data_IF_586674775350
#
_entry.id   IF_586674775350
#
_cell.length_a   1.000
_cell.length_b   1.000
_cell.length_c   1.000
_cell.angle_alpha   90.00
_cell.angle_beta   90.00
_cell.angle_gamma   90.00
#
_symmetry.space_group_name_H-M   'P 1'
#
loop_
_entity.id
_entity.type
_entity.pdbx_description
1 polymer ?
#
# COMPACT_ATOMS: atom_id res chain seq x y z
N UNK A 1 0.80 21.23 2.07
CA UNK A 1 -0.04 20.91 1.07
C UNK A 1 -1.37 20.73 1.83
N UNK A 2 -2.98 21.03 1.52
CA UNK A 2 -3.88 20.24 1.71
C UNK A 2 -4.85 19.61 0.49
N UNK A 3 -5.29 18.42 0.85
CA UNK A 3 -5.61 17.09 0.61
C UNK A 3 -7.66 17.86 0.29
N UNK A 4 -7.81 18.83 1.16
CA UNK A 4 -9.76 19.28 1.07
C UNK A 4 -10.27 19.09 0.44
N UNK A 5 -11.29 18.69 0.33
CA UNK A 5 -12.67 18.05 -0.64
C UNK A 5 -11.52 16.60 -1.73
N UNK A 6 -10.54 16.54 -1.37
CA UNK A 6 -10.33 15.07 -1.77
C UNK A 6 -10.88 13.88 -1.27
N UNK A 7 -11.11 12.53 -2.37
CA UNK A 7 -11.56 11.32 -1.06
C UNK A 7 -10.63 10.33 -1.42
N UNK A 8 -10.25 9.80 -0.74
CA UNK A 8 -9.02 8.31 -0.65
C UNK A 8 -9.69 7.16 -0.27
N UNK A 9 -9.20 6.16 -0.91
CA UNK A 9 -9.55 4.52 -1.04
C UNK A 9 -8.52 4.15 -0.63
N UNK A 10 -7.96 3.86 0.42
CA UNK A 10 -6.84 2.76 0.66
C UNK A 10 -6.98 1.14 1.34
N UNK A 11 -6.56 0.72 0.58
CA UNK A 11 -6.89 -0.80 0.67
C UNK A 11 -5.80 -1.19 1.97
N UNK A 12 -6.46 -2.33 2.73
CA UNK A 12 -5.47 -3.02 3.86
C UNK A 12 -5.25 -1.90 4.92
N UNK A 13 -6.04 -0.90 5.34
CA UNK A 13 -5.71 -0.04 5.84
C UNK A 13 -6.41 0.15 7.55
N UNK A 14 -6.26 -1.13 7.72
CA UNK A 14 -6.69 -1.54 9.17
C UNK A 14 -5.74 -1.40 10.02
N UNK A 15 -4.43 -1.40 9.55
CA UNK A 15 -2.96 -1.81 10.32
C UNK A 15 -1.91 -1.52 9.18
N UNK A 16 -0.41 -1.42 9.98
CA UNK A 16 0.76 -1.06 9.42
C UNK A 16 0.96 -0.13 8.29
N UNK A 17 1.16 -0.07 7.14
CA UNK A 17 1.60 0.84 5.85
C UNK A 17 0.36 1.53 5.45
N UNK A 18 -0.36 0.61 5.41
CA UNK A 18 -2.36 1.29 4.51
C UNK A 18 -2.56 2.11 6.11
N UNK A 19 -2.52 1.77 7.00
CA UNK A 19 -3.11 3.01 8.14
C UNK A 19 -2.14 4.03 8.36
N UNK A 20 -0.84 4.12 7.94
CA UNK A 20 0.24 4.80 8.03
C UNK A 20 -0.22 6.13 7.22
N UNK A 21 -0.45 5.14 5.67
CA UNK A 21 -1.18 6.14 4.58
C UNK A 21 -2.27 6.83 4.80
N UNK A 22 -3.10 6.21 5.27
CA UNK A 22 -4.53 6.84 5.92
C UNK A 22 -4.53 8.05 6.31
N UNK A 23 -3.55 7.76 7.55
CA UNK A 23 -3.21 8.84 8.34
C UNK A 23 -2.98 9.98 8.06
N UNK A 24 -2.16 9.78 7.22
CA UNK A 24 -0.94 11.17 6.45
C UNK A 24 -2.17 11.82 5.58
N UNK A 25 -3.27 11.25 4.74
CA UNK A 25 -4.11 11.55 3.54
C UNK A 25 -5.18 12.52 4.76
N UNK A 26 -5.55 11.57 5.70
CA UNK A 26 -6.06 13.02 6.63
C UNK A 26 -6.16 13.85 7.14
N UNK A 27 -4.78 14.05 7.57
CA UNK A 27 -3.91 15.10 7.94
C UNK A 27 -4.06 16.11 6.95
N UNK A 28 -3.67 15.43 5.87
CA UNK A 28 -3.58 16.30 4.95
C UNK A 28 -4.73 17.03 4.67
N UNK A 29 -5.80 16.29 4.85
CA UNK A 29 -7.56 16.97 4.86
C UNK A 29 -8.59 16.11 3.96
N UNK A 30 -8.01 15.01 3.18
CA UNK A 30 -8.51 14.14 2.60
C UNK A 30 -9.98 13.30 3.38
N UNK A 31 -10.80 13.31 2.79
CA UNK A 31 -11.77 12.23 3.40
C UNK A 31 -11.02 10.53 2.90
N UNK A 32 -11.67 9.54 3.95
CA UNK A 32 -11.38 8.46 3.86
C UNK A 32 -12.02 7.13 3.45
N UNK A 33 -11.78 6.68 2.83
CA UNK A 33 -12.26 4.84 2.28
C UNK A 33 -11.50 4.32 3.00
N UNK A 34 -11.87 3.36 4.31
CA UNK A 34 -10.59 2.30 4.79
C UNK A 34 -11.12 1.06 4.47
N UNK A 35 -9.94 0.24 3.90
CA UNK A 35 -10.46 -1.24 4.01
C UNK A 35 -9.89 -2.15 4.57
N UNK A 36 -10.14 -3.34 5.10
CA UNK A 36 -9.39 -4.64 5.14
C UNK A 36 -9.86 -5.78 6.29
N UNK A 37 -9.65 -6.59 7.30
CA UNK A 37 -9.90 -6.71 8.10
C UNK A 37 -9.39 -6.80 9.33
N UNK A 38 -10.11 -7.30 10.95
CA UNK A 38 -9.44 -6.74 11.98
C UNK A 38 -10.71 -7.40 12.75
N UNK A 39 -10.20 -6.75 14.31
CA UNK A 39 -11.89 -6.72 15.51
C UNK A 39 -12.09 -5.38 14.72
N UNK A 40 -13.98 -5.48 15.05
CA UNK A 40 -15.15 -4.82 14.24
C UNK A 40 -14.59 -3.76 15.15
N UNK A 41 -14.23 -3.65 16.64
CA UNK A 41 -14.55 -2.44 17.40
C UNK A 41 -13.29 -1.69 17.34
N UNK A 42 -12.00 -2.72 16.91
CA UNK A 42 -10.82 -1.66 17.47
C UNK A 42 -10.76 -0.58 15.69
N UNK A 43 -11.37 -1.40 14.85
CA UNK A 43 -11.61 -0.71 13.60
C UNK A 43 -12.34 0.55 13.79
N UNK A 44 -13.51 0.25 14.40
CA UNK A 44 -14.47 1.64 14.43
C UNK A 44 -13.87 2.49 15.31
N UNK A 45 -13.28 2.14 16.67
CA UNK A 45 -12.60 3.32 17.36
C UNK A 45 -11.41 3.70 16.51
N UNK A 46 -10.43 3.38 15.71
CA UNK A 46 -9.41 4.07 14.76
C UNK A 46 -10.10 4.71 13.61
N UNK A 47 -10.98 3.85 13.46
CA UNK A 47 -12.28 5.15 12.14
C UNK A 47 -12.45 6.27 12.69
N UNK A 48 -13.06 6.16 13.98
CA UNK A 48 -13.73 7.38 14.67
C UNK A 48 -12.65 8.34 15.23
N UNK A 49 -11.18 8.22 15.80
CA UNK A 49 -10.82 8.43 16.45
C UNK A 49 -9.63 9.38 15.24
N UNK A 50 -9.27 8.77 14.42
CA UNK A 50 -9.28 9.92 13.33
C UNK A 50 -10.38 10.83 12.39
N UNK A 51 -11.23 10.66 12.36
CA UNK A 51 -12.03 11.45 11.90
C UNK A 51 -12.80 12.88 12.91
N UNK A 52 -12.56 12.57 13.96
CA UNK A 52 -12.31 13.46 15.39
C UNK A 52 -11.25 14.07 15.33
N UNK A 53 -9.86 13.28 15.20
CA UNK A 53 -8.86 14.22 15.37
C UNK A 53 -8.47 15.06 13.77
N UNK A 54 -8.95 14.40 12.57
CA UNK A 54 -8.49 15.73 11.54
C UNK A 54 -9.26 15.91 10.88
N UNK A 55 -10.80 15.56 11.24
CA UNK A 55 -12.26 16.74 10.95
C UNK A 55 -12.55 16.44 9.47
N UNK A 56 -11.99 15.11 8.90
CA UNK A 56 -12.42 14.22 7.96
C UNK A 56 -13.70 13.33 7.82
N UNK A 57 -14.49 13.31 6.98
CA UNK A 57 -15.00 12.33 6.81
C UNK A 57 -14.68 10.50 6.58
N UNK A 58 -14.67 9.88 7.56
CA UNK A 58 -14.11 8.47 7.48
C UNK A 58 -15.11 7.37 6.86
N UNK A 59 -15.13 6.88 6.19
CA UNK A 59 -16.31 5.58 5.50
C UNK A 59 -15.10 3.86 5.79
N UNK A 60 -15.71 3.06 5.96
CA UNK A 60 -14.98 1.78 6.16
C UNK A 60 -15.89 0.61 5.34
N UNK A 61 -14.91 0.02 4.73
CA UNK A 61 -15.60 -1.39 4.18
C UNK A 61 -14.51 -2.51 4.31
N UNK A 62 -15.36 -3.73 4.48
CA UNK A 62 -14.48 -4.74 4.93
C UNK A 62 -14.51 -5.87 3.61
N UNK A 63 -14.31 -5.60 2.53
CA UNK A 63 -14.75 -5.89 0.72
C UNK A 63 -13.32 -6.88 1.12
N UNK A 64 -13.14 -8.00 0.66
CA UNK A 64 -12.55 -8.73 0.51
C UNK A 64 -11.52 -8.95 -1.24
N UNK A 65 -10.05 -8.12 -1.05
CA UNK A 65 -9.62 -8.24 -1.88
C UNK A 65 -8.89 -9.40 -2.96
N UNK A 66 -9.47 -10.50 -2.68
CA UNK A 66 -9.23 -11.55 -3.31
C UNK A 66 -10.71 -11.74 -4.40
N UNK A 67 -11.64 -10.74 -4.15
CA UNK A 67 -12.81 -11.33 -5.20
C UNK A 67 -13.07 -9.85 -5.75
N UNK A 68 -12.58 -10.03 -7.31
CA UNK A 68 -12.84 -9.18 -7.92
C UNK A 68 -14.50 -8.06 -7.99
N UNK A 69 -15.52 -8.50 -7.64
CA UNK A 69 -16.63 -8.02 -7.47
C UNK A 69 -17.04 -7.10 -5.79
N UNK A 70 -15.89 -7.72 -5.26
CA UNK A 70 -16.31 -6.58 -4.13
C UNK A 70 -15.21 -6.00 -3.91
N UNK A 71 -13.96 -5.60 -4.93
CA UNK A 71 -13.13 -5.00 -5.15
C UNK A 71 -14.20 -3.28 -6.42
N UNK A 72 -14.98 -4.12 -7.01
CA UNK A 72 -15.66 -3.01 -7.30
C UNK A 72 -16.69 -2.63 -7.04
N UNK A 73 -17.35 -3.03 -5.85
CA UNK A 73 -18.08 -2.90 -4.88
C UNK A 73 -17.45 -1.90 -3.94
N UNK A 74 -16.31 -2.15 -3.30
CA UNK A 74 -16.04 -1.13 -2.70
C UNK A 74 -15.52 0.58 -3.26
N UNK A 75 -15.05 0.07 -4.65
CA UNK A 75 -15.09 1.81 -5.17
C UNK A 75 -16.45 2.60 -5.27
N UNK A 76 -17.46 1.60 -5.89
CA UNK A 76 -18.81 2.41 -6.12
C UNK A 76 -19.47 2.25 -4.56
N UNK A 77 -19.33 1.97 -3.36
CA UNK A 77 -19.31 2.25 -2.02
C UNK A 77 -18.71 3.79 -1.88
N UNK A 78 -17.27 3.79 -1.98
CA UNK A 78 -16.78 4.81 -2.11
C UNK A 78 -16.95 6.08 -2.23
N UNK A 79 -17.63 6.05 -3.89
CA UNK A 79 -18.24 7.04 -4.49
C UNK A 79 -19.74 7.39 -4.11
N UNK A 80 -20.65 6.67 -3.52
CA UNK A 80 -21.41 6.53 -3.17
C UNK A 80 -22.05 7.29 -1.55
N UNK A 81 -20.64 7.38 -0.60
CA UNK A 81 -20.75 7.41 0.69
C UNK A 81 -20.20 8.97 0.70
N UNK A 82 -19.28 9.12 -0.51
CA UNK A 82 -18.04 10.40 -0.33
C UNK A 82 -18.02 11.10 -1.39
N UNK A 83 -18.66 10.54 -2.27
CA UNK A 83 -18.75 11.18 -3.64
C UNK A 83 -17.78 11.34 -4.77
N UNK A 84 -16.79 10.85 -4.24
CA UNK A 84 -15.93 10.49 -5.41
C UNK A 84 -14.82 9.21 -4.79
N UNK A 85 -13.99 9.05 -5.81
CA UNK A 85 -13.18 8.01 -5.28
C UNK A 85 -11.33 9.29 -6.60
N UNK A 86 -10.97 10.01 -5.62
CA UNK A 86 -9.71 11.02 -6.26
C UNK A 86 -8.41 10.17 -6.22
N UNK A 87 -8.22 9.62 -4.92
CA UNK A 87 -6.74 9.01 -4.81
C UNK A 87 -6.88 7.69 -4.31
N UNK A 88 -6.35 6.60 -5.11
CA UNK A 88 -6.85 5.29 -4.88
C UNK A 88 -5.31 5.25 -4.41
N UNK A 89 -5.31 4.25 -3.14
CA UNK A 89 -4.08 3.30 -2.32
C UNK A 89 -3.90 1.96 -2.63
N UNK A 90 -3.66 1.36 -3.98
CA UNK A 90 -3.49 0.03 -3.31
C UNK A 90 -2.42 -0.77 -2.85
N UNK A 91 -2.72 -0.81 -1.44
CA UNK A 91 -2.00 -1.65 -0.31
C UNK A 91 -1.70 -2.68 0.27
N UNK A 92 -3.38 -3.26 -0.08
CA UNK A 92 -3.83 -4.87 0.27
C UNK A 92 -2.48 -5.87 0.33
N UNK A 93 -2.15 -6.69 0.64
CA UNK A 93 -1.14 -7.61 0.21
C UNK A 93 -0.74 -8.58 0.74
N UNK A 94 -0.49 -10.13 1.11
CA UNK A 94 -0.35 -10.81 1.99
C UNK A 94 0.88 -12.01 1.34
N UNK A 95 1.72 -12.27 2.25
CA UNK A 95 3.02 -13.26 1.79
C UNK A 95 2.96 -14.79 2.56
N UNK A 96 3.88 -15.57 1.70
CA UNK A 96 4.15 -16.86 1.76
C UNK A 96 5.24 -16.69 1.31
N UNK A 97 6.10 -17.54 2.98
CA UNK A 97 7.53 -18.14 2.26
C UNK A 97 7.83 -19.64 2.23
N UNK A 98 8.83 -20.15 0.94
CA UNK A 98 8.62 -21.39 0.95
C UNK A 98 9.68 -21.86 -0.65
N UNK A 99 10.33 -22.74 -0.49
CA UNK A 99 11.10 -22.96 -1.83
C UNK A 99 10.32 -23.11 -3.08
N UNK A 100 10.57 -22.90 -4.02
CA UNK A 100 9.85 -22.91 -5.33
C UNK A 100 8.98 -24.23 -5.63
N UNK A 101 9.50 -25.40 -5.11
CA UNK A 101 9.32 -26.43 -5.96
C UNK A 101 8.26 -27.19 -4.38
N UNK A 102 8.50 -26.20 -3.08
CA UNK A 102 7.34 -26.55 -2.36
C UNK A 102 6.33 -25.84 -2.01
N UNK A 103 6.74 -24.80 -3.29
CA UNK A 103 5.41 -23.42 -2.88
C UNK A 103 3.75 -24.07 -2.79
N UNK A 104 3.22 -23.92 -2.16
CA UNK A 104 1.51 -24.67 -2.51
C UNK A 104 1.26 -23.71 -3.51
N UNK A 105 0.26 -24.45 -4.32
CA UNK A 105 -0.55 -23.75 -5.47
C UNK A 105 -1.53 -22.48 -4.97
N UNK A 106 -2.39 -23.09 -4.08
CA UNK A 106 -3.51 -22.41 -3.27
C UNK A 106 -2.96 -20.55 -2.45
N UNK A 107 -1.67 -20.87 -1.98
CA UNK A 107 -1.05 -19.46 -1.71
C UNK A 107 -0.25 -19.15 -3.02
N UNK A 108 -0.10 -19.38 -3.69
CA UNK A 108 -0.08 -19.42 -5.02
C UNK A 108 -0.84 -18.10 -5.54
N UNK A 109 -1.99 -18.72 -5.65
CA UNK A 109 -3.14 -18.16 -6.16
C UNK A 109 -3.56 -16.95 -5.21
N UNK A 110 -3.66 -17.32 -3.97
CA UNK A 110 -3.82 -16.39 -3.46
C UNK A 110 -3.04 -14.71 -3.21
N UNK A 111 -1.45 -14.67 -2.94
CA UNK A 111 -0.90 -14.01 -3.23
C UNK A 111 -1.04 -13.15 -4.73
N UNK A 112 -1.29 -13.64 -5.74
CA UNK A 112 -1.57 -13.11 -7.11
C UNK A 112 -2.60 -12.43 -7.34
N UNK A 113 -3.92 -13.06 -6.37
CA UNK A 113 -5.12 -12.61 -6.71
C UNK A 113 -4.86 -11.40 -5.37
N UNK A 114 -4.57 -11.31 -4.51
CA UNK A 114 -4.66 -9.94 -3.33
C UNK A 114 -3.59 -9.02 -3.93
N UNK A 115 -2.15 -9.35 -4.45
CA UNK A 115 -0.94 -8.29 -4.43
C UNK A 115 -0.56 -8.02 -6.18
N UNK A 116 -1.66 -8.96 -6.76
CA UNK A 116 -1.39 -8.68 -8.28
C UNK A 116 -2.83 -8.09 -8.79
N UNK A 117 -3.38 -8.86 -8.85
CA UNK A 117 -5.06 -9.41 -9.51
C UNK A 117 -5.98 -8.43 -8.97
N UNK A 118 -5.65 -8.02 -7.60
CA UNK A 118 -6.76 -6.76 -6.76
C UNK A 118 -6.10 -5.42 -7.07
N UNK A 119 -5.23 -4.85 -7.53
CA UNK A 119 -4.64 -3.95 -8.10
C UNK A 119 -4.86 -3.42 -9.54
N UNK A 120 -4.94 -4.45 -10.22
CA UNK A 120 -5.26 -4.35 -11.19
C UNK A 120 -7.08 -3.88 -11.04
N UNK A 121 -8.31 -4.83 -10.84
CA UNK A 121 -9.06 -4.67 -10.60
C UNK A 121 -9.58 -2.71 -9.92
N UNK A 122 -9.29 -2.50 -9.08
CA UNK A 122 -8.91 -1.71 -7.75
C UNK A 122 -8.87 -0.07 -9.30
N UNK A 123 -7.88 -0.26 -9.86
CA UNK A 123 -7.23 0.72 -11.21
C UNK A 123 -8.73 0.76 -12.04
N UNK A 124 -9.15 -0.44 -12.52
CA UNK A 124 -9.98 -0.42 -13.55
C UNK A 124 -11.35 -0.24 -13.21
N UNK A 125 -11.78 -0.30 -11.86
CA UNK A 125 -13.28 0.52 -10.91
C UNK A 125 -12.85 2.05 -10.91
N UNK A 126 -11.22 2.59 -10.49
CA UNK A 126 -11.51 4.29 -9.97
C UNK A 126 -11.42 4.51 -11.55
N UNK A 127 -10.10 4.40 -12.02
CA UNK A 127 -10.11 4.96 -13.53
C UNK A 127 -10.93 5.84 -14.53
N UNK A 128 -12.66 5.53 -14.81
CA UNK A 128 -13.34 6.33 -15.28
C UNK A 128 -14.10 7.39 -14.37
N UNK A 129 -13.82 6.96 -13.50
CA UNK A 129 -14.46 8.05 -12.51
C UNK A 129 -13.44 9.44 -12.46
N UNK A 130 -12.01 8.92 -12.14
CA UNK A 130 -10.81 9.96 -12.55
C UNK A 130 -11.08 11.06 -14.09
N UNK A 131 -11.00 10.26 -14.53
CA UNK A 131 -10.93 10.39 -16.00
C UNK A 131 -12.09 11.65 -16.39
N UNK A 132 -12.81 11.52 -15.91
CA UNK A 132 -14.30 12.20 -16.23
C UNK A 132 -14.16 13.84 -15.52
N UNK A 133 -13.27 13.29 -14.09
CA UNK A 133 -13.20 14.36 -13.50
C UNK A 133 -11.83 15.43 -13.85
N UNK A 134 -10.90 14.92 -14.73
CA UNK A 134 -9.83 15.30 -15.46
C UNK A 134 -8.64 15.38 -14.21
N UNK A 135 -8.57 14.94 -12.89
CA UNK A 135 -7.29 14.58 -11.44
C UNK A 135 -7.79 13.28 -11.04
N UNK A 136 -6.91 12.30 -11.07
CA UNK A 136 -6.43 11.75 -9.71
C UNK A 136 -5.26 11.22 -9.56
N UNK A 137 -5.05 10.41 -8.62
CA UNK A 137 -3.81 9.94 -8.09
C UNK A 137 -3.93 8.00 -7.80
N UNK A 138 -3.30 7.65 -8.36
CA UNK A 138 -3.38 6.29 -8.75
C UNK A 138 -1.65 6.02 -7.92
N UNK A 139 -1.58 5.11 -6.51
CA UNK A 139 -0.21 4.97 -5.81
C UNK A 139 -0.11 3.53 -5.47
N UNK A 140 0.33 2.75 -5.82
CA UNK A 140 0.44 1.02 -5.83
C UNK A 140 1.84 0.74 -4.85
N UNK A 141 1.15 -0.04 -3.72
CA UNK A 141 2.23 -0.01 -3.04
C UNK A 141 2.78 -1.51 -3.27
N UNK A 142 4.28 -1.52 -4.25
CA UNK A 142 4.96 -2.25 -4.47
C UNK A 142 5.50 -2.78 -3.35
N UNK A 143 7.01 -3.01 -3.57
CA UNK A 143 8.11 -3.32 -2.37
C UNK A 143 9.58 -3.41 -3.28
N UNK A 144 10.62 -3.36 -2.66
CA UNK A 144 12.04 -3.57 -3.32
C UNK A 144 11.88 -4.82 -3.81
N UNK A 145 11.16 -5.46 -3.40
CA UNK A 145 10.74 -7.02 -4.27
C UNK A 145 10.03 -6.64 -5.55
N UNK A 146 9.63 -5.99 -5.86
CA UNK A 146 9.56 -5.22 -7.33
C UNK A 146 10.12 -4.77 -7.92
N UNK A 147 11.76 -5.14 -7.65
CA UNK A 147 12.99 -4.04 -8.65
C UNK A 147 14.42 -5.33 -8.39
N UNK A 148 14.37 -5.67 -7.00
CA UNK A 148 15.03 -7.18 -7.04
C UNK A 148 13.86 -8.42 -6.37
N UNK A 149 14.90 -9.42 -6.09
CA UNK A 149 14.41 -10.44 -5.99
C UNK A 149 15.23 -11.39 -4.71
N UNK A 150 14.00 -11.88 -3.74
CA UNK A 150 15.16 -12.79 -2.33
C UNK A 150 13.94 -14.09 -2.80
N UNK A 151 15.09 -15.18 -2.15
CA UNK A 151 14.59 -16.62 -2.20
C UNK A 151 13.36 -16.66 -1.50
N UNK A 152 12.61 -17.84 -1.77
CA UNK A 152 11.50 -18.30 -1.17
C UNK A 152 10.46 -17.46 -0.97
N UNK A 153 10.45 -16.23 -2.09
CA UNK A 153 8.92 -15.63 -2.07
C UNK A 153 8.83 -15.45 -3.64
N UNK A 154 8.89 -16.29 -4.26
CA UNK A 154 8.33 -16.51 -5.88
C UNK A 154 6.96 -15.67 -6.18
N UNK A 155 6.00 -15.87 -5.40
CA UNK A 155 4.59 -15.36 -5.80
C UNK A 155 4.65 -13.79 -5.74
N UNK A 156 5.06 -13.64 -4.18
CA UNK A 156 5.31 -11.91 -3.83
C UNK A 156 6.26 -11.33 -4.43
N UNK A 157 7.59 -11.73 -5.11
CA UNK A 157 8.17 -11.26 -6.42
C UNK A 157 7.81 -11.09 -7.46
N UNK A 158 6.97 -12.23 -7.99
CA UNK A 158 6.27 -12.02 -9.24
C UNK A 158 4.87 -11.09 -9.25
N UNK A 159 4.09 -11.09 -7.70
CA UNK A 159 2.94 -9.92 -7.71
C UNK A 159 4.02 -8.80 -7.87
N UNK A 160 4.67 -8.24 -7.03
CA UNK A 160 5.39 -6.95 -7.07
C UNK A 160 6.02 -6.54 -8.13
N UNK A 161 7.06 -7.60 -9.14
CA UNK A 161 7.46 -6.73 -10.41
C UNK A 161 5.95 -6.53 -11.32
N UNK A 162 5.17 -7.64 -11.44
CA UNK A 162 3.93 -7.05 -12.07
C UNK A 162 2.99 -5.77 -11.61
N UNK A 163 3.06 -5.08 -10.16
CA UNK A 163 2.60 -3.98 -9.97
C UNK A 163 3.20 -2.76 -10.41
N UNK A 164 4.39 -3.04 -10.58
CA UNK A 164 5.40 -2.29 -10.98
C UNK A 164 5.21 -2.04 -12.58
N UNK A 165 5.51 -3.14 -13.10
CA UNK A 165 4.47 -3.62 -14.50
C UNK A 165 3.55 -2.51 -15.13
N UNK A 166 2.13 -2.63 -14.33
CA UNK A 166 0.77 -2.02 -14.64
C UNK A 166 0.85 -0.66 -14.56
N UNK A 167 1.74 -0.04 -12.96
CA UNK A 167 2.14 1.19 -12.82
C UNK A 167 2.70 2.07 -14.39
N UNK A 168 3.30 1.30 -14.77
CA UNK A 168 3.93 1.79 -15.95
C UNK A 168 2.93 2.04 -17.25
N UNK A 169 2.30 0.97 -17.35
CA UNK A 169 1.27 1.23 -18.76
C UNK A 169 0.02 1.94 -17.93
N UNK A 170 -0.72 2.26 -16.81
CA UNK A 170 -1.21 2.87 -16.17
C UNK A 170 -1.16 4.62 -16.70
N UNK A 171 0.47 4.64 -15.91
CA UNK A 171 1.22 6.35 -16.59
C UNK A 171 1.02 6.06 -18.14
N UNK A 172 1.45 5.59 -19.06
CA UNK A 172 0.91 5.55 -20.26
C UNK A 172 -0.29 5.92 -21.13
N UNK A 173 -1.08 5.18 -20.62
CA UNK A 173 -2.52 5.25 -20.63
C UNK A 173 -3.10 6.94 -20.71
N UNK A 174 -3.00 6.93 -18.90
CA UNK A 174 -3.83 7.90 -18.22
C UNK A 174 -2.99 9.56 -18.53
N UNK A 175 -1.67 9.53 -19.59
CA UNK A 175 -1.04 10.52 -19.55
C UNK A 175 -1.40 12.00 -19.97
N UNK A 176 -2.28 12.04 -20.09
CA UNK A 176 -3.58 13.13 -20.98
C UNK A 176 -4.96 13.17 -20.03
N UNK A 177 -4.65 13.00 -18.99
CA UNK A 177 -6.48 12.14 -18.41
C UNK A 177 -6.05 13.45 -17.16
N UNK A 178 -4.90 14.03 -16.62
CA UNK A 178 -4.60 14.46 -15.42
C UNK A 178 -4.49 13.61 -14.28
N UNK A 179 -4.50 12.23 -14.41
CA UNK A 179 -3.93 11.40 -13.63
C UNK A 179 -2.74 10.97 -13.64
N UNK A 180 -2.31 10.33 -12.21
CA UNK A 180 -1.18 10.08 -12.19
C UNK A 180 -1.05 8.50 -11.88
N UNK A 181 -0.27 7.63 -12.44
CA UNK A 181 0.16 6.34 -11.57
C UNK A 181 1.39 6.37 -10.92
N UNK A 182 1.50 6.19 -10.05
CA UNK A 182 3.19 5.73 -9.35
C UNK A 182 3.06 4.46 -8.75
N UNK A 183 4.20 3.73 -8.04
CA UNK A 183 4.38 2.76 -7.20
C UNK A 183 5.46 2.87 -6.22
N UNK A 184 4.99 2.63 -4.61
CA UNK A 184 5.84 3.14 -3.49
C UNK A 184 6.77 1.64 -3.29
N UNK A 185 7.84 1.75 -3.31
CA UNK A 185 8.24 0.41 -3.19
C UNK A 185 9.20 0.16 -1.80
N UNK A 186 8.70 0.19 -0.33
CA UNK A 186 8.95 0.03 0.18
C UNK A 186 10.56 -1.31 0.81
N UNK A 187 11.62 -1.03 1.49
CA UNK A 187 12.25 -1.92 2.13
C UNK A 187 11.65 -2.44 3.67
N UNK A 188 12.37 -2.81 4.32
CA UNK A 188 11.99 -2.92 5.52
C UNK A 188 11.00 -1.87 6.31
N UNK A 189 9.88 -2.27 6.78
CA UNK A 189 9.22 -1.24 7.27
C UNK A 189 8.44 -1.73 8.84
N UNK A 190 9.01 -0.84 9.70
CA UNK A 190 8.67 -0.94 10.95
C UNK A 190 6.96 -1.19 11.26
N UNK A 191 6.50 -2.12 11.13
CA UNK A 191 5.14 -2.50 11.51
C UNK A 191 4.76 -3.68 12.50
N UNK A 192 3.69 -4.03 13.10
CA UNK A 192 3.63 -4.95 14.18
C UNK A 192 3.74 -6.17 13.80
N UNK A 193 3.75 -6.59 12.88
CA UNK A 193 4.00 -7.48 12.10
C UNK A 193 5.69 -8.18 12.29
N UNK A 194 6.41 -7.03 11.62
CA UNK A 194 7.99 -7.02 11.59
C UNK A 194 8.38 -6.92 13.21
N UNK A 195 7.88 -6.27 13.93
CA UNK A 195 8.06 -6.40 15.38
C UNK A 195 7.99 -7.32 16.12
N UNK A 196 7.05 -8.42 15.63
CA UNK A 196 6.78 -9.93 16.48
C UNK A 196 7.64 -10.72 15.43
N UNK A 197 8.10 -10.54 14.49
CA UNK A 197 9.50 -11.33 13.48
C UNK A 197 10.87 -11.05 14.69
N UNK A 198 10.99 -10.17 14.89
CA UNK A 198 12.28 -9.43 15.50
C UNK A 198 12.03 -10.05 16.66
N UNK A 199 11.08 -9.57 17.55
CA UNK A 199 11.10 -10.51 19.06
C UNK A 199 11.18 -12.42 19.09
N UNK A 200 10.75 -13.07 18.03
CA UNK A 200 10.66 -13.94 17.58
C UNK A 200 12.46 -14.44 17.83
N UNK A 201 12.78 -13.42 16.68
CA UNK A 201 14.28 -14.19 16.20
C UNK A 201 15.30 -13.72 17.57
N UNK A 202 15.01 -12.62 18.26
CA UNK A 202 15.80 -12.36 19.17
C UNK A 202 15.89 -13.46 20.24
N UNK A 203 14.59 -14.07 20.75
CA UNK A 203 14.43 -15.08 21.57
C UNK A 203 15.03 -16.18 20.87
N UNK A 204 15.07 -16.71 20.00
CA UNK A 204 16.02 -17.87 19.48
C UNK A 204 17.37 -17.59 19.35
N UNK A 205 17.53 -16.48 19.21
CA UNK A 205 19.12 -16.43 18.95
C UNK A 205 19.97 -15.90 20.42
N UNK A 206 18.83 -15.93 21.35
CA UNK A 206 19.42 -15.38 22.80
C UNK A 206 20.07 -13.95 22.74
N UNK A 207 19.26 -13.14 21.59
CA UNK A 207 19.88 -11.44 21.83
C UNK A 207 18.81 -10.91 22.01
N UNK A 208 19.16 -9.40 22.23
CA UNK A 208 18.34 -8.41 22.33
C UNK A 208 17.68 -7.90 21.16
N UNK A 209 16.36 -7.92 20.89
CA UNK A 209 15.41 -7.03 19.91
C UNK A 209 16.35 -6.27 19.11
N UNK A 210 16.80 -5.29 19.85
CA UNK A 210 17.76 -3.98 19.00
C UNK A 210 18.85 -4.80 18.05
N UNK A 211 19.97 -5.81 18.72
CA UNK A 211 20.73 -6.80 17.84
C UNK A 211 19.99 -7.40 17.01
N UNK A 212 18.47 -8.02 17.30
CA UNK A 212 18.19 -8.23 16.24
C UNK A 212 17.82 -7.72 15.15
N UNK A 213 17.32 -6.55 15.20
CA UNK A 213 16.73 -5.74 14.28
C UNK A 213 18.77 -5.04 13.43
N UNK A 214 19.42 -5.09 13.57
CA UNK A 214 20.79 -4.31 13.74
C UNK A 214 20.65 -5.81 12.48
N UNK A 215 21.13 -7.28 12.91
CA UNK A 215 21.30 -8.09 11.84
C UNK A 215 20.23 -8.04 10.73
N UNK A 216 18.85 -8.28 11.22
CA UNK A 216 17.93 -8.18 10.12
C UNK A 216 17.89 -6.81 9.28
N UNK A 217 18.38 -5.85 9.46
CA UNK A 217 18.46 -4.80 8.26
C UNK A 217 19.89 -5.17 7.92
N UNK A 218 21.06 -5.84 8.07
CA UNK A 218 21.72 -5.71 7.81
C UNK A 218 22.22 -6.79 6.39
N UNK A 219 21.38 -7.62 6.81
CA UNK A 219 21.16 -8.55 5.74
C UNK A 219 20.70 -8.06 4.13
N UNK A 220 20.00 -6.96 3.91
CA UNK A 220 19.65 -6.10 2.71
C UNK A 220 19.92 -4.52 2.54
N UNK A 221 19.88 -3.88 3.82
CA UNK A 221 19.60 -2.79 4.03
C UNK A 221 20.49 -1.62 4.67
N UNK A 222 21.67 -1.07 3.84
CA UNK A 222 22.44 -0.43 4.05
C UNK A 222 22.73 0.39 5.26
N UNK A 223 21.49 1.45 5.24
CA UNK A 223 20.87 2.46 5.75
C UNK A 223 21.16 1.86 7.65
N UNK A 224 20.88 1.04 7.82
CA UNK A 224 20.93 -0.22 8.82
C UNK A 224 19.00 0.07 9.73
N UNK A 225 17.91 1.27 9.37
CA UNK A 225 17.28 1.62 10.04
C UNK A 225 15.71 1.20 8.98
N UNK A 226 14.88 1.23 9.49
CA UNK A 226 13.47 0.72 9.63
C UNK A 226 13.42 2.18 8.61
N UNK A 227 12.34 1.96 7.47
CA UNK A 227 11.35 2.84 6.96
C UNK A 227 9.82 2.79 7.94
N UNK A 228 9.04 3.88 8.42
CA UNK A 228 8.14 3.75 8.99
C UNK A 228 7.04 3.84 8.44
N UNK A 229 5.76 3.06 8.69
CA UNK A 229 4.46 4.05 8.00
C UNK A 229 4.13 5.03 7.34
N UNK A 230 4.40 6.29 8.28
CA UNK A 230 4.40 7.74 8.72
C UNK A 230 5.57 7.87 7.86
N UNK A 231 6.48 7.40 7.00
CA UNK A 231 7.53 7.91 6.12
C UNK A 231 6.85 7.73 4.68
N UNK A 232 6.06 6.53 4.72
CA UNK A 232 5.61 5.89 2.84
C UNK A 232 4.09 6.53 3.34
N UNK A 233 3.72 7.29 3.91
CA UNK A 233 2.26 7.76 4.17
C UNK A 233 2.47 9.47 3.65
N UNK A 234 3.93 9.97 4.03
CA UNK A 234 4.23 11.47 3.47
C UNK A 234 4.93 11.49 2.00
N UNK A 235 5.37 10.59 2.03
CA UNK A 235 5.57 10.19 0.51
C UNK A 235 4.10 10.09 -0.68
N UNK A 236 3.32 9.45 0.14
CA UNK A 236 2.03 9.24 -0.71
C UNK A 236 1.26 10.56 -0.95
N UNK A 237 1.37 11.27 0.20
CA UNK A 237 0.68 12.91 0.40
C UNK A 237 1.31 13.52 -0.87
N UNK A 238 2.80 13.64 -0.47
CA UNK A 238 3.26 14.26 -1.76
C UNK A 238 3.43 13.85 -3.36
N UNK A 239 2.93 12.73 -3.69
CA UNK A 239 2.78 11.89 -4.88
C UNK A 239 1.10 12.68 -5.14
N UNK A 240 0.32 13.25 -4.08
CA UNK A 240 -0.76 13.72 -4.65
C UNK A 240 -0.38 15.44 -4.43
N UNK A 241 0.82 15.65 -4.31
CA UNK A 241 0.28 17.23 -4.83
C UNK A 241 0.77 17.98 -6.15
N UNK A 242 0.83 19.12 -6.48
CA UNK A 242 0.89 19.74 -7.53
C UNK A 242 2.43 19.48 -7.90
N UNK A 243 3.23 19.49 -7.17
CA UNK A 243 4.68 19.59 -7.71
C UNK A 243 5.11 17.87 -7.70
N UNK A 244 3.99 16.79 -7.61
CA UNK A 244 4.69 15.99 -8.28
C UNK A 244 3.58 15.49 -9.76
N UNK A 245 2.55 16.77 -9.96
CA UNK A 245 1.83 16.32 -10.99
C UNK A 245 2.69 15.66 -12.67
N UNK A 246 3.98 15.67 -12.87
CA UNK A 246 4.62 15.08 -13.61
C UNK A 246 5.15 14.17 -13.64
N UNK A 247 5.10 13.48 -12.26
CA UNK A 247 5.97 12.27 -11.48
C UNK A 247 4.77 10.89 -12.00
N UNK A 248 4.96 10.25 -13.15
CA UNK A 248 4.25 9.47 -13.44
C UNK A 248 4.71 7.57 -13.81
N UNK A 249 4.36 6.88 -13.62
CA UNK A 249 5.23 5.39 -14.08
C UNK A 249 6.04 5.24 -13.08
N UNK A 250 6.71 6.43 -12.01
CA UNK A 250 7.90 6.03 -11.77
C UNK A 250 7.59 4.93 -10.15
N UNK A 251 8.52 3.69 -10.19
CA UNK A 251 8.92 3.04 -9.02
C UNK A 251 9.73 4.12 -8.00
N UNK A 252 9.11 4.17 -6.72
CA UNK A 252 9.67 5.09 -5.83
C UNK A 252 10.27 4.62 -4.69
N UNK A 253 11.99 4.35 -4.37
CA UNK A 253 12.18 3.41 -3.26
C UNK A 253 12.07 3.95 -2.27
N UNK A 254 11.92 3.81 -1.10
CA UNK A 254 12.35 4.19 0.13
C UNK A 254 12.41 2.58 1.07
N UNK A 255 13.45 2.13 1.30
CA UNK A 255 14.22 1.64 1.26
C UNK A 255 15.86 1.35 1.87
N UNK A 256 16.05 2.25 2.39
CA UNK A 256 17.61 2.80 2.61
C UNK A 256 18.47 1.89 1.99
N UNK A 257 18.26 1.95 0.70
CA UNK A 257 19.13 1.99 -0.43
C UNK A 257 19.56 0.43 -0.40
N UNK A 258 18.38 -0.39 -0.17
CA UNK A 258 18.23 -1.98 -0.57
C UNK A 258 18.99 -2.21 -1.98
N UNK A 259 17.67 -1.85 -3.18
CA UNK A 259 17.73 -1.82 -4.36
C UNK A 259 18.99 -0.58 -5.13
N UNK A 260 19.65 -0.05 -4.17
CA UNK A 260 20.85 0.56 -4.72
C UNK A 260 22.19 -0.04 -4.64
N UNK A 261 21.95 -1.47 -4.44
CA UNK A 261 23.52 -2.49 -4.80
C UNK A 261 23.64 -3.64 -5.42
#
# INVERSE_FOLDING_TARGET
MSLKGKVALVTGSTSGIGLGIARALAAAGADLMLNGFGDPAAIEQERAGMAESFGVRIGYSPADMSRPDEIAGLVAHAEKTLGTVDILVNNAGIQHVADIEAFPAERWDAVIAINLSAVFHGMKAAIPGMKRRGWGRIINIASAHGLVASGQKVAYVAAKHGVVGMTKVAAIELANSGVTANAICPGWVKTPLVERQLEARAKQDGISIGQAAQRFLAEKQPMLRFSTPEGIGALAVFLCSDGAATITGAPLSIDGGWVAQ
#
